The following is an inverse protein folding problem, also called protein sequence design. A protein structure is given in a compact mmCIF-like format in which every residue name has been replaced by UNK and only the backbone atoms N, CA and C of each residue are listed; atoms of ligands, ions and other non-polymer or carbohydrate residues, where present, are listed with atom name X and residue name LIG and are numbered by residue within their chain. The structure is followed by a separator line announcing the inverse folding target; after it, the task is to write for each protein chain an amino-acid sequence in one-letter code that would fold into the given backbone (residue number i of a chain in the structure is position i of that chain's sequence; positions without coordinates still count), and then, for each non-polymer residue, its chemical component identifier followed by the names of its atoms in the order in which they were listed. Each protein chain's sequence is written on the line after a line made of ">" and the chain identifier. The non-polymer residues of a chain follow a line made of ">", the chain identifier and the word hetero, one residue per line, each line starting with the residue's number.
data_IF_351544942320
#
_entry.id   IF_351544942320
#
_cell.length_a   1.000
_cell.length_b   1.000
_cell.length_c   1.000
_cell.angle_alpha   90.00
_cell.angle_beta   90.00
_cell.angle_gamma   90.00
#
_symmetry.space_group_name_H-M   'P 1'
#
loop_
_entity.id
_entity.type
_entity.pdbx_description
1 polymer ?
#
# COMPACT_ATOMS: atom_id res chain seq x y z
N UNK A 1 -4.33 6.65 0.41
CA UNK A 1 -3.64 7.27 1.32
C UNK A 1 -4.83 8.28 1.58
N UNK A 2 -5.37 9.11 0.85
CA UNK A 2 -6.17 9.76 1.76
C UNK A 2 -7.75 9.44 1.55
N UNK A 3 -8.19 8.20 1.88
CA UNK A 3 -9.31 7.55 1.82
C UNK A 3 -9.01 6.91 3.14
N UNK A 4 -7.51 7.30 3.99
CA UNK A 4 -7.82 6.40 5.41
C UNK A 4 -7.30 7.67 6.43
N UNK A 5 -6.29 8.15 5.42
CA UNK A 5 -5.78 10.00 6.29
C UNK A 5 -6.35 11.13 5.89
N UNK A 6 -7.31 11.40 6.04
CA UNK A 6 -7.75 13.12 5.31
C UNK A 6 -7.18 13.87 4.71
N UNK A 7 -7.13 14.83 4.38
CA UNK A 7 -6.28 16.26 4.31
C UNK A 7 -5.96 17.07 5.71
N UNK A 8 -4.81 17.11 5.75
CA UNK A 8 -4.60 17.68 6.85
C UNK A 8 -4.25 17.35 8.28
N UNK A 9 -3.96 15.80 7.71
CA UNK A 9 -3.84 14.37 9.02
C UNK A 9 -2.53 14.71 9.46
N UNK A 10 -1.96 14.94 10.48
CA UNK A 10 -0.77 15.11 11.02
C UNK A 10 -0.18 13.71 11.34
N UNK A 11 1.30 13.35 10.35
CA UNK A 11 1.42 11.88 10.61
C UNK A 11 1.96 11.70 11.83
N UNK A 12 2.43 12.14 12.60
CA UNK A 12 3.18 12.27 14.22
C UNK A 12 2.13 11.35 15.01
N UNK A 13 1.05 11.72 14.80
CA UNK A 13 -0.24 11.33 15.55
C UNK A 13 -0.79 9.61 15.00
N UNK A 14 -0.17 9.34 14.06
CA UNK A 14 -0.68 7.55 13.56
C UNK A 14 0.15 7.08 14.16
N UNK A 15 -0.47 5.96 15.37
CA UNK A 15 0.22 4.74 15.66
C UNK A 15 0.53 3.39 14.39
N UNK A 16 1.64 3.06 14.91
CA UNK A 16 2.39 1.86 14.16
C UNK A 16 1.15 0.35 13.26
N UNK A 17 0.42 0.49 14.65
CA UNK A 17 -0.95 -0.47 14.11
C UNK A 17 -1.84 0.07 13.38
N UNK A 18 -1.88 1.71 13.37
CA UNK A 18 -2.83 2.51 12.01
C UNK A 18 -1.58 2.12 10.98
N UNK A 19 -0.52 2.12 10.91
CA UNK A 19 0.53 1.85 10.07
C UNK A 19 0.33 1.53 8.97
N UNK A 20 0.38 0.08 9.88
CA UNK A 20 0.51 -1.73 9.33
C UNK A 20 -0.76 -1.55 8.43
N UNK A 21 -2.01 -1.44 9.18
CA UNK A 21 -3.22 -1.53 8.64
C UNK A 21 -3.14 -0.87 7.45
N UNK A 22 -2.98 0.61 7.28
CA UNK A 22 -3.14 1.42 5.91
C UNK A 22 -2.16 0.61 4.94
N UNK A 23 -0.92 0.36 5.38
CA UNK A 23 -0.06 -0.23 4.45
C UNK A 23 -0.57 -1.64 3.87
N UNK A 24 -1.43 -2.55 4.68
CA UNK A 24 -1.80 -3.83 4.26
C UNK A 24 -2.41 -3.91 3.62
N UNK A 25 -3.49 -2.41 3.49
CA UNK A 25 -4.35 -2.66 3.31
C UNK A 25 -4.39 -1.81 1.52
N UNK A 26 -3.63 -0.89 1.39
CA UNK A 26 -3.11 -0.62 0.14
C UNK A 26 -2.48 -1.34 -0.59
N UNK A 27 -1.37 -2.05 -0.08
CA UNK A 27 -0.82 -2.87 -0.71
C UNK A 27 -1.12 -4.31 -1.53
N UNK A 28 -2.32 -4.56 -0.63
CA UNK A 28 -2.99 -5.80 -1.20
C UNK A 28 -4.34 -5.65 -1.64
N UNK A 29 -4.58 -4.62 -2.11
CA UNK A 29 -5.63 -3.74 -2.95
C UNK A 29 -5.39 -4.07 -4.46
N UNK A 30 -6.34 -5.03 -4.90
CA UNK A 30 -6.43 -4.99 -6.57
C UNK A 30 -6.25 -4.21 -7.18
N UNK A 31 -5.53 -3.16 -8.16
CA UNK A 31 -5.89 -2.22 -8.90
C UNK A 31 -5.92 -2.52 -10.31
N UNK A 32 -6.46 -1.69 -11.27
CA UNK A 32 -7.17 -1.70 -12.59
C UNK A 32 -6.02 -1.33 -13.35
N UNK A 33 -4.88 -0.49 -12.98
CA UNK A 33 -3.72 -0.45 -14.11
C UNK A 33 -2.80 -0.95 -13.75
N UNK A 34 -2.87 -1.83 -12.43
CA UNK A 34 -2.22 -3.53 -12.66
C UNK A 34 -2.46 -4.57 -12.81
N UNK A 35 -3.38 -4.26 -14.18
CA UNK A 35 -4.33 -6.03 -14.82
C UNK A 35 -5.07 -6.24 -13.60
N UNK A 36 -5.70 -5.73 -12.66
CA UNK A 36 -6.65 -6.51 -11.32
C UNK A 36 -5.57 -7.38 -10.41
N UNK A 37 -4.06 -6.99 -10.50
CA UNK A 37 -3.62 -7.22 -9.46
C UNK A 37 -2.92 -6.57 -8.51
N UNK A 38 -2.35 -6.93 -7.19
CA UNK A 38 -1.94 -5.85 -6.01
C UNK A 38 -0.68 -5.82 -6.01
N UNK A 39 -0.23 -4.57 -5.88
CA UNK A 39 1.47 -3.95 -5.84
C UNK A 39 2.17 -5.09 -5.49
N UNK A 40 2.04 -5.82 -4.12
CA UNK A 40 2.37 -6.48 -3.69
C UNK A 40 3.28 -7.75 -4.83
N UNK A 41 2.25 -8.73 -5.44
CA UNK A 41 2.43 -9.25 -6.58
C UNK A 41 3.17 -8.91 -7.80
N UNK A 42 2.98 -7.69 -8.24
CA UNK A 42 3.71 -6.90 -8.85
C UNK A 42 5.51 -6.61 -8.34
N UNK A 43 5.69 -6.11 -7.06
CA UNK A 43 6.56 -5.86 -6.71
C UNK A 43 7.00 -7.30 -6.38
N UNK A 44 6.77 -8.07 -6.22
CA UNK A 44 7.58 -9.90 -6.21
C UNK A 44 8.02 -9.83 -7.59
N UNK A 45 6.91 -9.63 -8.58
CA UNK A 45 7.42 -10.15 -9.69
C UNK A 45 8.78 -9.74 -10.48
N UNK A 46 8.93 -8.31 -10.19
CA UNK A 46 9.95 -7.53 -10.71
C UNK A 46 11.64 -7.74 -9.70
N UNK A 47 11.52 -7.95 -8.68
CA UNK A 47 12.29 -8.21 -7.57
C UNK A 47 13.07 -9.49 -7.80
N UNK A 48 12.29 -10.51 -8.79
CA UNK A 48 12.53 -12.01 -9.32
C UNK A 48 13.70 -11.62 -10.34
N UNK A 49 14.03 -10.64 -11.06
CA UNK A 49 14.29 -10.72 -12.64
C UNK A 49 15.45 -9.74 -12.39
N UNK A 50 15.84 -9.03 -10.90
CA UNK A 50 17.18 -9.11 -10.65
C UNK A 50 18.62 -9.87 -10.13
N UNK A 51 18.68 -11.25 -9.97
CA UNK A 51 19.18 -12.16 -9.29
C UNK A 51 19.87 -12.75 -10.38
#
# INVERSE_FOLDING_TARGET
>A
IRYYLPKGTDFSTIYEQQLQFIENRLNNRPRKCLGFKTPNEVAASCVALHG
#
